data_IF_080393730123
#
_entry.id   IF_080393730123
#
_cell.length_a   1.000
_cell.length_b   1.000
_cell.length_c   1.000
_cell.angle_alpha   90.00
_cell.angle_beta   90.00
_cell.angle_gamma   90.00
#
_symmetry.space_group_name_H-M   'P 1'
#
loop_
_entity.id
_entity.type
_entity.pdbx_description
1 polymer ?
#
# COMPACT_ATOMS: atom_id res chain seq x y z
N UNK A 1 18.71 25.92 -34.97
CA UNK A 1 18.97 25.84 -33.46
C UNK A 1 18.61 27.46 -33.15
N UNK A 2 17.97 27.40 -31.87
CA UNK A 2 17.59 28.81 -31.02
C UNK A 2 16.98 28.71 -30.19
N UNK A 3 17.84 28.22 -28.95
CA UNK A 3 17.54 28.23 -27.87
C UNK A 3 16.91 29.27 -26.93
N UNK A 4 15.83 29.06 -26.54
CA UNK A 4 15.25 30.37 -25.62
C UNK A 4 15.57 29.82 -24.26
N UNK A 5 16.28 30.95 -23.07
CA UNK A 5 16.64 31.17 -21.91
C UNK A 5 15.69 30.24 -20.72
N UNK A 6 16.06 29.65 -20.00
CA UNK A 6 15.61 29.78 -18.13
C UNK A 6 14.58 31.22 -17.69
N UNK A 7 13.50 30.71 -17.11
CA UNK A 7 13.09 31.90 -16.21
C UNK A 7 13.12 31.45 -14.66
N UNK A 8 13.71 30.91 -14.20
CA UNK A 8 13.41 30.32 -12.42
C UNK A 8 12.94 31.48 -11.94
N UNK A 9 11.71 30.93 -11.24
CA UNK A 9 10.70 31.64 -10.33
C UNK A 9 10.56 30.47 -8.86
N UNK A 10 11.59 30.76 -8.18
CA UNK A 10 11.71 29.98 -7.02
C UNK A 10 10.64 30.82 -5.83
N UNK A 11 9.59 30.18 -5.24
CA UNK A 11 8.46 30.84 -4.49
C UNK A 11 9.37 30.66 -3.28
N UNK A 12 10.27 30.71 -2.06
CA UNK A 12 10.83 31.65 -1.11
C UNK A 12 9.71 32.44 -0.25
N UNK A 13 9.15 32.07 1.04
CA UNK A 13 8.76 33.26 1.99
C UNK A 13 7.57 32.21 2.33
N UNK A 14 7.40 32.20 3.83
CA UNK A 14 7.69 32.74 4.84
C UNK A 14 7.36 31.65 6.10
N UNK A 15 9.07 32.15 6.72
CA UNK A 15 8.68 31.16 8.35
C UNK A 15 7.73 31.67 9.26
N UNK A 16 6.81 31.36 9.62
CA UNK A 16 6.02 31.96 11.12
C UNK A 16 6.07 31.37 12.55
N UNK A 17 7.30 31.70 12.80
CA UNK A 17 7.44 31.84 14.33
C UNK A 17 6.72 32.11 15.32
N UNK A 18 5.89 31.08 15.89
CA UNK A 18 4.88 31.72 17.18
C UNK A 18 5.69 31.30 18.42
N UNK A 19 6.05 32.40 18.99
CA UNK A 19 6.72 32.14 20.61
C UNK A 19 5.28 31.47 21.34
N UNK A 20 5.52 30.02 21.91
CA UNK A 20 4.72 30.45 23.09
C UNK A 20 5.55 29.67 23.82
N UNK A 21 6.22 30.55 24.73
CA UNK A 21 6.58 30.78 26.09
C UNK A 21 5.67 30.60 27.28
N UNK A 22 5.71 29.04 27.68
CA UNK A 22 5.27 28.66 28.63
C UNK A 22 6.84 28.63 29.62
N UNK A 23 6.71 29.26 31.08
CA UNK A 23 7.54 29.18 31.72
C UNK A 23 7.96 28.18 32.56
N UNK A 24 8.71 27.18 32.78
CA UNK A 24 8.98 26.40 33.56
C UNK A 24 10.70 26.26 33.78
N UNK A 25 11.39 27.20 34.69
CA UNK A 25 12.39 26.60 34.95
C UNK A 25 12.46 24.88 35.26
N UNK A 26 13.56 23.79 34.31
CA UNK A 26 13.77 22.81 34.46
C UNK A 26 14.26 22.05 33.52
N UNK A 27 15.84 21.80 33.59
CA UNK A 27 16.78 21.25 32.88
C UNK A 27 15.82 19.91 32.34
N UNK A 28 15.06 20.08 31.24
CA UNK A 28 15.40 18.09 30.64
C UNK A 28 14.95 18.50 28.84
N UNK A 29 15.73 18.40 28.19
CA UNK A 29 15.47 18.57 26.93
C UNK A 29 14.78 16.89 26.33
N UNK A 30 13.37 17.05 26.27
CA UNK A 30 12.53 15.85 25.39
C UNK A 30 12.97 16.30 24.07
N UNK A 31 13.78 15.41 23.40
CA UNK A 31 14.31 15.59 22.29
C UNK A 31 13.44 13.83 21.99
N UNK A 32 11.77 14.57 22.24
CA UNK A 32 11.32 13.58 20.97
C UNK A 32 11.65 13.03 20.36
N UNK A 33 12.58 11.96 20.09
CA UNK A 33 12.75 10.66 19.17
C UNK A 33 11.50 10.31 18.75
N UNK A 34 10.57 11.15 17.97
CA UNK A 34 9.62 10.30 17.28
C UNK A 34 9.76 9.06 16.96
N UNK A 35 9.66 8.35 17.71
CA UNK A 35 9.59 7.10 17.36
C UNK A 35 9.01 6.65 15.82
N UNK A 36 9.73 6.11 15.05
CA UNK A 36 9.30 5.95 13.78
C UNK A 36 8.69 4.58 13.93
N UNK A 37 7.01 4.65 13.83
CA UNK A 37 6.18 3.88 14.19
C UNK A 37 6.68 2.51 13.33
N UNK A 38 7.29 1.37 13.73
CA UNK A 38 8.03 0.86 13.13
C UNK A 38 7.13 -0.14 11.64
N UNK A 39 7.65 0.50 10.70
CA UNK A 39 7.13 0.34 9.16
C UNK A 39 7.46 -1.21 9.22
N UNK A 40 8.37 -1.92 9.63
CA UNK A 40 9.07 -3.30 9.84
C UNK A 40 7.30 -4.18 10.18
N UNK A 41 7.19 -5.00 9.28
CA UNK A 41 5.94 -6.33 9.88
C UNK A 41 6.96 -7.36 10.53
N UNK A 42 6.23 -8.39 11.59
CA UNK A 42 6.78 -9.56 11.76
C UNK A 42 5.64 -10.44 11.26
N UNK A 43 4.51 -10.46 10.35
CA UNK A 43 3.82 -11.04 9.74
C UNK A 43 3.42 -10.22 8.53
N UNK A 44 3.52 -10.99 7.49
CA UNK A 44 2.22 -10.52 6.42
C UNK A 44 1.03 -11.44 6.52
N UNK A 45 0.01 -10.64 6.04
CA UNK A 45 -1.21 -11.50 6.29
C UNK A 45 -1.60 -11.20 4.79
N UNK A 46 -1.91 -12.25 3.70
CA UNK A 46 -2.53 -12.18 2.85
C UNK A 46 -3.82 -11.36 2.70
N UNK A 47 -4.02 -10.64 1.57
CA UNK A 47 -5.19 -9.79 1.35
C UNK A 47 -6.46 -11.05 0.88
N UNK A 48 -7.47 -10.81 0.76
CA UNK A 48 -8.83 -11.58 1.10
C UNK A 48 -8.87 -11.55 -0.32
N UNK A 49 -8.57 -13.11 -1.67
CA UNK A 49 -8.46 -12.82 -2.89
C UNK A 49 -9.40 -14.02 -3.72
N UNK A 50 -10.26 -14.31 -3.07
CA UNK A 50 -11.29 -15.47 -3.82
C UNK A 50 -11.86 -15.05 -4.96
N UNK A 51 -11.78 -15.62 -6.01
CA UNK A 51 -12.40 -15.21 -7.22
C UNK A 51 -14.09 -15.08 -7.58
N UNK A 52 -14.66 -14.20 -7.47
CA UNK A 52 -16.13 -14.06 -7.79
C UNK A 52 -16.59 -13.29 -6.36
N UNK A 53 -15.89 -13.40 -5.20
CA UNK A 53 -16.66 -12.82 -4.02
C UNK A 53 -16.98 -11.58 -4.17
N UNK A 54 -17.91 -10.82 -3.20
CA UNK A 54 -18.08 -9.70 -3.33
C UNK A 54 -17.42 -8.53 -2.19
N UNK A 55 -17.86 -7.20 -1.91
CA UNK A 55 -17.71 -6.54 -0.84
C UNK A 55 -17.60 -6.78 0.31
N UNK A 56 -18.96 -7.70 0.72
CA UNK A 56 -18.83 -7.98 2.21
C UNK A 56 -18.44 -9.22 2.78
N UNK A 57 -18.04 -9.93 1.83
CA UNK A 57 -17.09 -10.83 1.77
C UNK A 57 -15.56 -10.14 2.06
N UNK A 58 -14.99 -9.51 1.54
CA UNK A 58 -13.63 -8.77 1.65
C UNK A 58 -13.97 -8.04 3.22
N UNK A 59 -14.90 -6.91 3.21
CA UNK A 59 -14.88 -6.39 4.41
C UNK A 59 -15.07 -7.64 5.75
N UNK A 60 -15.58 -8.67 5.69
CA UNK A 60 -16.26 -9.42 6.67
C UNK A 60 -14.19 -10.12 6.63
N UNK A 61 -14.31 -10.48 6.15
CA UNK A 61 -12.35 -10.81 6.64
C UNK A 61 -10.96 -9.61 7.06
N UNK A 62 -11.27 -8.75 6.38
CA UNK A 62 -10.62 -7.70 6.55
C UNK A 62 -10.76 -7.48 8.31
N UNK A 63 -12.13 -7.22 8.79
CA UNK A 63 -12.17 -7.03 9.70
C UNK A 63 -12.43 -7.94 11.13
N UNK A 64 -11.95 -9.68 10.38
CA UNK A 64 -11.24 -10.67 11.42
C UNK A 64 -9.70 -11.11 11.58
N UNK A 65 -9.08 -10.81 10.49
CA UNK A 65 -7.93 -11.18 10.17
C UNK A 65 -7.17 -9.80 9.99
N UNK A 66 -7.69 -8.77 9.55
CA UNK A 66 -6.44 -7.69 9.43
C UNK A 66 -6.56 -6.34 10.30
N UNK A 67 -6.38 -6.56 11.13
CA UNK A 67 -6.33 -5.74 12.48
C UNK A 67 -5.76 -4.60 12.67
N UNK A 68 -4.69 -3.97 11.72
CA UNK A 68 -4.21 -3.57 11.60
C UNK A 68 -4.67 -2.00 10.21
N UNK A 69 -5.60 -2.31 9.61
CA UNK A 69 -6.12 -1.51 8.51
C UNK A 69 -7.48 -1.25 9.03
N UNK A 70 -8.16 -0.25 9.07
CA UNK A 70 -9.58 0.18 8.74
C UNK A 70 -9.90 0.84 7.04
N UNK A 71 -11.32 0.71 7.37
CA UNK A 71 -11.85 0.76 5.81
C UNK A 71 -12.12 2.27 6.11
N UNK A 72 -11.33 3.36 4.68
CA UNK A 72 -11.53 5.05 4.63
C UNK A 72 -12.29 5.01 3.58
N UNK A 73 -12.78 4.52 2.99
CA UNK A 73 -13.66 5.07 2.03
C UNK A 73 -14.36 3.52 0.79
N UNK A 74 -15.91 3.74 0.92
CA UNK A 74 -15.93 2.72 0.24
C UNK A 74 -16.89 3.68 -1.12
N UNK A 75 -16.18 3.55 -2.23
CA UNK A 75 -17.06 4.13 -3.44
C UNK A 75 -17.43 3.17 -4.29
N UNK A 76 -18.76 3.59 -5.15
CA UNK A 76 -19.47 3.02 -6.18
C UNK A 76 -19.82 4.21 -7.40
N UNK A 77 -19.31 3.77 -8.30
CA UNK A 77 -19.28 4.47 -9.38
C UNK A 77 -19.67 3.69 -10.51
N UNK A 78 -20.21 4.33 -11.55
CA UNK A 78 -20.13 3.46 -13.04
C UNK A 78 -19.47 2.39 -13.51
N UNK A 79 -18.23 2.30 -13.31
CA UNK A 79 -17.50 1.76 -13.88
C UNK A 79 -16.62 0.80 -12.63
N UNK A 80 -16.84 1.15 -11.53
CA UNK A 80 -16.34 0.57 -10.53
C UNK A 80 -16.55 0.57 -8.81
N UNK A 81 -16.78 -0.53 -7.86
CA UNK A 81 -16.83 -0.49 -6.68
C UNK A 81 -15.77 -0.36 -6.03
N UNK A 82 -15.60 0.16 -4.98
CA UNK A 82 -13.27 0.24 -4.39
C UNK A 82 -13.86 0.48 -2.93
N UNK A 83 -12.85 -0.53 -2.22
CA UNK A 83 -13.32 -0.04 -0.95
C UNK A 83 -11.75 -0.22 -0.58
N UNK A 84 -11.28 0.74 0.08
CA UNK A 84 -9.91 1.38 0.49
C UNK A 84 -10.17 1.69 1.94
N UNK A 85 -8.72 0.61 2.31
CA UNK A 85 -8.04 0.32 3.46
C UNK A 85 -6.70 1.08 3.40
N UNK A 86 -6.67 1.33 4.69
CA UNK A 86 -5.37 2.35 5.33
C UNK A 86 -4.77 1.63 6.54
N UNK A 87 -3.67 1.83 6.64
CA UNK A 87 -2.78 1.59 7.99
C UNK A 87 -2.97 2.82 9.46
N UNK A 88 -3.00 3.88 8.72
CA UNK A 88 -2.56 5.22 9.01
C UNK A 88 -0.66 5.19 9.32
N UNK A 89 -0.34 4.59 8.49
CA UNK A 89 1.06 4.90 8.26
C UNK A 89 1.37 4.93 6.74
N UNK A 90 1.64 6.15 6.71
CA UNK A 90 1.94 6.68 5.31
C UNK A 90 1.13 6.35 3.77
N UNK A 91 1.78 5.86 3.17
CA UNK A 91 0.94 5.32 1.91
C UNK A 91 0.20 3.79 1.98
N UNK A 92 0.74 3.19 3.04
CA UNK A 92 0.39 2.07 3.66
C UNK A 92 -1.65 1.81 3.49
N UNK A 93 -1.89 0.64 2.66
CA UNK A 93 -2.84 -0.01 2.31
C UNK A 93 -3.55 -0.68 1.36
N UNK A 94 -4.55 -1.25 1.41
CA UNK A 94 -5.27 -2.32 0.43
C UNK A 94 -6.35 -1.68 -0.16
N UNK A 95 -6.22 -1.64 -1.69
CA UNK A 95 -7.44 -1.00 -2.32
C UNK A 95 -7.93 -2.65 -3.31
N UNK A 96 -9.24 -2.81 -2.84
CA UNK A 96 -9.93 -4.01 -3.23
C UNK A 96 -10.65 -2.76 -4.93
N UNK A 97 -11.01 -3.88 -5.45
CA UNK A 97 -11.85 -3.42 -6.57
C UNK A 97 -13.10 -4.01 -7.41
N UNK A 98 -13.96 -4.27 -7.42
CA UNK A 98 -15.58 -5.06 -7.96
C UNK A 98 -16.29 -4.59 -8.88
N UNK A 99 -16.46 -5.39 -9.69
CA UNK A 99 -17.04 -5.08 -11.10
C UNK A 99 -18.54 -4.40 -10.58
N UNK A 100 -19.40 -3.26 -10.99
CA UNK A 100 -20.47 -2.92 -10.92
C UNK A 100 -21.28 -3.81 -11.27
N UNK A 101 -21.11 -4.54 -12.36
CA UNK A 101 -22.17 -5.14 -13.30
C UNK A 101 -22.50 -6.41 -12.62
N UNK A 102 -21.32 -7.59 -12.10
CA UNK A 102 -22.21 -8.72 -10.93
C UNK A 102 -21.25 -8.43 -9.63
N UNK A 103 -20.87 -7.27 -9.18
CA UNK A 103 -19.96 -7.52 -7.91
C UNK A 103 -18.92 -8.08 -7.64
N UNK A 104 -18.06 -8.53 -8.10
CA UNK A 104 -17.52 -9.86 -8.41
C UNK A 104 -16.05 -9.06 -8.33
N UNK A 105 -14.72 -9.41 -6.83
CA UNK A 105 -13.66 -8.82 -7.36
C UNK A 105 -12.83 -8.92 -8.36
N UNK A 106 -12.23 -8.33 -8.90
CA UNK A 106 -11.41 -8.30 -10.22
C UNK A 106 -10.10 -7.98 -10.09
N UNK A 107 -9.56 -6.82 -8.76
CA UNK A 107 -8.42 -6.23 -8.62
C UNK A 107 -8.05 -6.14 -6.91
N UNK A 108 -6.79 -6.47 -6.79
CA UNK A 108 -6.67 -6.15 -5.45
C UNK A 108 -4.75 -5.58 -5.44
N UNK A 109 -5.04 -4.26 -4.76
CA UNK A 109 -3.45 -3.98 -4.44
C UNK A 109 -3.34 -3.40 -3.22
N UNK A 110 -2.10 -3.89 -2.76
CA UNK A 110 -1.39 -4.34 -1.62
C UNK A 110 -0.11 -3.28 -1.25
N UNK A 111 -0.62 -1.95 -0.77
CA UNK A 111 0.85 -1.21 -0.47
C UNK A 111 1.50 -0.95 0.25
N UNK A 112 2.68 -1.71 0.55
CA UNK A 112 3.52 -1.61 1.49
C UNK A 112 4.83 -1.31 1.91
N UNK A 113 5.53 -1.14 2.85
CA UNK A 113 6.82 -0.39 2.81
C UNK A 113 7.76 -1.47 2.19
N UNK A 114 8.97 -1.16 1.44
CA UNK A 114 10.04 -1.66 0.53
C UNK A 114 10.60 -2.34 1.56
N UNK A 115 10.78 -2.03 3.19
CA UNK A 115 11.82 -2.85 4.10
C UNK A 115 11.25 -4.48 4.39
N UNK A 116 9.50 -4.45 3.78
CA UNK A 116 8.49 -5.56 3.99
C UNK A 116 8.61 -6.68 3.16
N UNK A 117 9.45 -5.98 1.84
CA UNK A 117 9.53 -6.59 0.57
C UNK A 117 9.99 -8.25 0.61
N UNK A 118 11.19 -8.63 1.46
CA UNK A 118 11.54 -9.94 1.69
C UNK A 118 10.61 -10.85 2.29
N UNK A 119 10.35 -10.65 3.09
CA UNK A 119 9.02 -11.04 4.01
C UNK A 119 7.54 -11.57 3.53
N UNK A 120 7.48 -10.70 2.58
CA UNK A 120 6.25 -10.95 1.42
C UNK A 120 6.69 -11.81 0.35
N UNK A 121 7.61 -11.61 -0.11
CA UNK A 121 8.55 -12.30 -1.17
C UNK A 121 8.58 -13.77 -1.07
N UNK A 122 8.87 -14.06 0.35
CA UNK A 122 9.42 -15.33 0.67
C UNK A 122 8.31 -16.06 1.37
N UNK A 123 7.00 -15.19 1.49
CA UNK A 123 5.22 -15.75 1.76
C UNK A 123 5.20 -15.94 0.11
N UNK A 124 5.26 -15.37 -0.95
CA UNK A 124 4.78 -15.89 -2.12
C UNK A 124 5.09 -16.68 -2.44
N UNK A 125 5.99 -17.14 -2.63
CA UNK A 125 7.14 -18.20 -2.95
C UNK A 125 7.33 -19.49 -2.36
N UNK A 126 6.57 -19.36 -1.21
CA UNK A 126 5.92 -20.73 -0.52
C UNK A 126 4.85 -21.17 -1.02
N UNK A 127 3.61 -20.28 -1.48
CA UNK A 127 2.14 -20.56 -1.57
C UNK A 127 1.93 -20.33 -3.42
N UNK A 128 2.72 -20.14 -3.69
CA UNK A 128 2.88 -19.52 -5.07
C UNK A 128 3.90 -19.94 -6.13
N UNK A 129 3.39 -20.61 -7.46
CA UNK A 129 4.49 -20.64 -8.65
C UNK A 129 5.54 -19.34 -9.12
N UNK A 130 6.24 -19.20 -8.81
CA UNK A 130 7.00 -18.13 -9.44
C UNK A 130 7.40 -18.23 -10.88
N UNK A 131 6.92 -17.19 -11.73
CA UNK A 131 6.81 -17.32 -13.25
C UNK A 131 8.35 -16.08 -13.35
N UNK A 132 8.36 -15.05 -12.91
CA UNK A 132 9.30 -14.25 -13.41
C UNK A 132 9.89 -13.51 -12.06
N UNK A 133 11.22 -13.34 -12.25
CA UNK A 133 12.08 -12.72 -11.41
C UNK A 133 13.10 -12.01 -11.67
N UNK A 134 12.80 -10.43 -11.51
CA UNK A 134 13.91 -9.57 -12.48
C UNK A 134 14.06 -8.86 -10.87
N UNK A 135 15.31 -9.07 -10.47
CA UNK A 135 15.52 -8.86 -8.28
C UNK A 135 16.15 -7.36 -9.59
N UNK A 136 16.94 -6.63 -10.34
CA UNK A 136 17.70 -5.66 -10.66
C UNK A 136 16.50 -4.63 -10.77
N UNK A 137 15.13 -5.15 -10.94
CA UNK A 137 13.89 -4.11 -10.72
C UNK A 137 13.01 -4.08 -9.90
N UNK A 138 13.23 -5.18 -8.51
CA UNK A 138 12.75 -5.52 -7.79
C UNK A 138 10.89 -5.89 -8.42
N UNK A 139 11.05 -6.54 -9.73
CA UNK A 139 9.50 -7.19 -9.97
C UNK A 139 9.80 -8.94 -9.68
N UNK A 140 8.04 -9.59 -9.32
CA UNK A 140 8.62 -10.70 -9.15
C UNK A 140 6.82 -10.71 -9.76
N UNK A 141 6.57 -12.05 -10.23
CA UNK A 141 5.44 -12.16 -10.93
C UNK A 141 5.48 -13.73 -10.93
N UNK A 142 3.87 -14.19 -9.93
CA UNK A 142 3.57 -15.33 -9.43
C UNK A 142 2.37 -16.10 -9.84
N UNK A 143 2.04 -17.14 -10.17
CA UNK A 143 1.17 -17.60 -10.27
C UNK A 143 0.19 -18.77 -9.64
N UNK A 144 -1.12 -18.68 -9.37
CA UNK A 144 -1.64 -20.06 -8.38
C UNK A 144 -2.02 -21.12 -9.11
N UNK A 145 -1.69 -22.15 -8.13
CA UNK A 145 -1.43 -23.15 -8.85
C UNK A 145 -2.65 -24.07 -10.65
N UNK A 146 -4.13 -23.25 -10.02
CA UNK A 146 -5.48 -23.27 -10.98
C UNK A 146 -5.43 -22.18 -11.67
N UNK A 147 -4.19 -21.42 -11.94
CA UNK A 147 -3.78 -20.30 -12.87
C UNK A 147 -5.45 -19.43 -12.80
N UNK A 148 -6.00 -19.30 -11.83
CA UNK A 148 -6.74 -18.63 -11.82
C UNK A 148 -6.53 -17.01 -11.27
N UNK A 149 -5.36 -16.52 -10.82
CA UNK A 149 -4.66 -15.82 -10.04
C UNK A 149 -3.13 -15.39 -10.32
N UNK A 150 -2.92 -14.04 -11.17
CA UNK A 150 -1.38 -13.85 -10.99
C UNK A 150 -1.46 -12.54 -9.67
N UNK A 151 -0.20 -12.66 -9.80
CA UNK A 151 0.26 -12.23 -8.15
C UNK A 151 1.54 -11.59 -8.71
N UNK A 152 1.47 -9.93 -8.91
CA UNK A 152 2.90 -9.29 -9.49
C UNK A 152 3.10 -8.54 -7.96
N UNK A 153 4.18 -8.35 -7.98
CA UNK A 153 4.77 -7.75 -7.05
C UNK A 153 6.03 -6.88 -7.41
N UNK A 154 5.15 -5.41 -7.68
CA UNK A 154 5.95 -4.05 -8.04
C UNK A 154 6.74 -3.17 -7.17
N UNK A 155 7.93 -3.05 -7.93
CA UNK A 155 8.60 -1.43 -6.70
C UNK A 155 7.64 -0.22 -7.16
N UNK A 156 6.74 0.56 -6.53
CA UNK A 156 6.70 1.79 -7.03
C UNK A 156 7.04 2.89 -6.60
N UNK A 157 7.87 2.69 -5.91
CA UNK A 157 8.91 4.26 -5.31
C UNK A 157 10.07 3.72 -4.43
N UNK A 158 10.80 4.32 -3.83
CA UNK A 158 11.78 3.93 -3.06
C UNK A 158 11.31 3.39 -1.70
N UNK A 159 10.17 3.96 -1.21
CA UNK A 159 9.74 3.06 0.29
C UNK A 159 8.57 2.51 0.35
N UNK A 160 7.80 2.40 -1.37
CA UNK A 160 7.11 1.36 -1.08
C UNK A 160 7.09 0.25 -2.45
N UNK A 161 6.32 -0.90 -2.39
CA UNK A 161 6.13 -1.88 -3.34
C UNK A 161 4.60 -1.85 -3.34
N UNK A 162 3.77 -2.50 -4.47
CA UNK A 162 2.59 -2.86 -4.50
C UNK A 162 2.71 -4.73 -4.44
N UNK A 163 1.59 -5.44 -4.27
CA UNK A 163 1.29 -6.70 -4.67
C UNK A 163 -0.31 -6.62 -5.03
N UNK A 164 0.38 -6.80 -6.44
CA UNK A 164 -1.21 -6.78 -7.14
C UNK A 164 -1.71 -7.85 -7.33
N UNK A 165 -2.86 -8.14 -7.10
CA UNK A 165 -3.70 -9.70 -7.52
C UNK A 165 -4.33 -9.28 -8.85
N UNK A 166 -4.73 -10.08 -9.67
CA UNK A 166 -5.32 -10.05 -10.93
C UNK A 166 -5.74 -11.25 -11.30
N UNK A 167 -6.91 -11.30 -11.49
CA UNK A 167 -7.78 -12.64 -11.85
C UNK A 167 -8.17 -12.91 -13.49
N UNK A 168 -7.75 -13.73 -13.38
CA UNK A 168 -7.44 -14.69 -15.02
C UNK A 168 -9.37 -15.33 -15.53
N UNK A 169 -9.57 -14.88 -16.54
CA UNK A 169 -10.95 -15.44 -17.10
C UNK A 169 -10.45 -16.86 -17.66
#
# INVERSE_FOLDING_TARGET
MKMKKFLSNAILLILMATPLAFTSCGDDDPTEVIENPETKLDVWIEPYHVKGANADAAKSYMAQSMKRYWLQSETSTASCIQLTYVTGKGNEGILYSFSPQDGALYSIIDTEHATNSGLVIDYLKKHYKLVIADETKSQYSFISQDKAVVINVVRVSESYFNVEYTFVN
#
